data_IF_624935209796
#
_entry.id   IF_624935209796
#
_cell.length_a   1.000
_cell.length_b   1.000
_cell.length_c   1.000
_cell.angle_alpha   90.00
_cell.angle_beta   90.00
_cell.angle_gamma   90.00
#
_symmetry.space_group_name_H-M   'P 1'
#
loop_
_entity.id
_entity.type
_entity.pdbx_description
1 polymer ?
#
# COMPACT_ATOMS: atom_id res chain seq x y z
N UNK A 1 -25.69 20.20 15.39
CA UNK A 1 -25.98 19.93 14.26
C UNK A 1 -24.56 19.25 13.67
N UNK A 2 -23.61 18.62 12.94
CA UNK A 2 -22.49 18.53 12.31
C UNK A 2 -21.83 19.55 11.45
N UNK A 3 -20.80 20.14 11.12
CA UNK A 3 -20.16 20.82 10.55
C UNK A 3 -20.27 19.89 9.24
N UNK A 4 -19.97 20.97 8.12
CA UNK A 4 -20.05 20.29 6.68
C UNK A 4 -18.70 19.61 6.63
N UNK A 5 -17.69 20.50 7.24
CA UNK A 5 -16.55 20.29 7.58
C UNK A 5 -15.59 20.23 8.62
N UNK A 6 -14.91 18.84 9.39
CA UNK A 6 -14.43 18.69 10.60
C UNK A 6 -13.22 17.80 10.69
N UNK A 7 -12.35 18.79 11.00
CA UNK A 7 -11.01 18.21 11.18
C UNK A 7 -10.44 17.81 13.00
N UNK A 8 -10.56 16.73 12.49
CA UNK A 8 -10.30 16.12 13.99
C UNK A 8 -8.57 16.12 14.58
N UNK A 9 -8.09 16.74 15.47
CA UNK A 9 -6.38 16.42 15.50
C UNK A 9 -6.74 15.69 16.86
N UNK A 10 -5.98 14.58 17.40
CA UNK A 10 -5.76 14.01 18.72
C UNK A 10 -4.55 14.41 19.38
N UNK A 11 -4.63 15.08 20.39
CA UNK A 11 -3.58 15.45 21.06
C UNK A 11 -2.92 14.46 22.16
N UNK A 12 -3.28 13.63 22.09
CA UNK A 12 -2.38 11.86 23.41
C UNK A 12 -2.74 10.85 23.02
N UNK A 13 -4.35 11.02 22.65
CA UNK A 13 -4.81 9.45 22.30
C UNK A 13 -4.50 9.34 21.06
N UNK A 14 -2.89 9.41 20.25
CA UNK A 14 -2.40 9.32 18.74
C UNK A 14 -1.73 7.58 18.89
N UNK A 15 -1.58 7.87 17.43
CA UNK A 15 -0.89 6.37 17.15
C UNK A 15 1.01 6.83 17.00
N UNK A 16 1.01 8.33 17.54
CA UNK A 16 2.65 9.10 16.98
C UNK A 16 3.38 7.96 17.59
N UNK A 17 4.48 7.55 17.84
CA UNK A 17 5.92 7.05 18.23
C UNK A 17 6.07 7.27 19.84
N UNK A 18 6.06 6.54 20.52
CA UNK A 18 5.92 6.44 21.82
C UNK A 18 4.93 6.50 22.61
N UNK A 19 3.71 6.73 21.78
CA UNK A 19 2.30 6.55 22.44
C UNK A 19 1.68 5.00 22.56
N UNK A 20 0.96 4.75 22.76
CA UNK A 20 0.37 3.10 22.64
C UNK A 20 -0.84 3.21 21.48
N UNK A 21 -0.15 2.66 20.54
CA UNK A 21 -1.06 2.42 19.17
C UNK A 21 -3.00 2.18 19.50
N UNK A 22 -3.05 1.08 20.64
CA UNK A 22 -4.24 1.17 21.21
C UNK A 22 -5.30 2.22 21.43
N UNK A 23 -4.49 3.66 21.74
CA UNK A 23 -5.50 4.49 22.26
C UNK A 23 -5.93 5.17 20.92
N UNK A 24 -5.12 5.09 19.81
CA UNK A 24 -5.28 6.10 18.70
C UNK A 24 -6.81 5.25 17.83
N UNK A 25 -6.46 3.84 17.91
CA UNK A 25 -7.19 2.84 16.97
C UNK A 25 -8.14 3.08 17.77
N UNK A 26 -8.23 3.03 19.24
CA UNK A 26 -9.82 3.70 20.03
C UNK A 26 -10.22 4.71 20.05
N UNK A 27 -9.58 5.35 20.00
CA UNK A 27 -10.34 6.82 19.35
C UNK A 27 -11.24 7.19 18.15
N UNK A 28 -10.44 6.76 17.11
CA UNK A 28 -10.68 6.55 15.48
C UNK A 28 -11.90 5.67 15.95
N UNK A 29 -11.62 4.25 16.52
CA UNK A 29 -13.28 3.37 16.53
C UNK A 29 -14.15 3.60 16.56
N UNK A 30 -14.07 4.95 17.73
CA UNK A 30 -15.10 5.32 18.88
C UNK A 30 -15.75 6.75 17.97
N UNK A 31 -15.01 7.38 17.37
CA UNK A 31 -15.56 8.17 16.45
C UNK A 31 -16.27 7.93 15.37
N UNK A 32 -15.98 6.60 14.15
CA UNK A 32 -16.33 6.21 13.18
C UNK A 32 -17.54 5.56 13.65
N UNK A 33 -17.79 4.69 14.81
CA UNK A 33 -18.92 4.03 14.88
C UNK A 33 -20.10 5.14 15.59
N UNK A 34 -19.27 6.28 16.39
CA UNK A 34 -20.36 7.13 17.07
C UNK A 34 -21.27 8.05 15.55
N UNK A 35 -19.88 8.14 14.51
CA UNK A 35 -20.78 9.09 13.06
C UNK A 35 -21.53 8.17 12.94
N UNK A 36 -21.15 6.49 12.57
CA UNK A 36 -22.20 5.71 11.55
C UNK A 36 -24.01 5.38 12.28
N UNK A 37 -23.35 5.68 14.06
CA UNK A 37 -24.61 5.34 14.82
C UNK A 37 -25.49 7.19 14.89
N UNK A 38 -25.16 8.19 14.48
CA UNK A 38 -25.90 9.22 13.92
C UNK A 38 -26.73 9.14 13.16
N UNK A 39 -27.44 10.14 12.82
CA UNK A 39 -28.61 10.80 11.51
C UNK A 39 -27.98 11.38 10.96
N UNK A 40 -26.26 11.67 10.95
CA UNK A 40 -25.50 12.22 9.56
C UNK A 40 -24.91 11.22 9.10
N UNK A 41 -24.74 9.68 9.42
CA UNK A 41 -24.08 8.48 8.64
C UNK A 41 -24.16 8.55 7.01
N UNK A 42 -25.49 8.98 6.80
CA UNK A 42 -26.00 8.45 5.53
C UNK A 42 -25.30 9.85 4.52
N UNK A 43 -25.30 11.01 4.99
CA UNK A 43 -24.61 11.98 4.00
C UNK A 43 -22.93 12.18 4.64
N UNK A 44 -22.06 11.39 4.85
CA UNK A 44 -20.88 11.35 6.06
C UNK A 44 -19.96 10.86 4.91
N UNK A 45 -18.56 11.16 4.69
CA UNK A 45 -17.37 10.71 4.50
C UNK A 45 -16.25 10.71 5.99
N UNK A 46 -16.03 9.75 6.47
CA UNK A 46 -14.86 10.16 7.31
C UNK A 46 -13.50 8.83 6.57
N UNK A 47 -12.72 10.52 6.61
CA UNK A 47 -10.92 10.42 6.38
C UNK A 47 -10.09 9.81 7.04
N UNK A 48 -9.60 8.75 7.60
CA UNK A 48 -8.45 8.25 8.50
C UNK A 48 -6.73 8.73 7.24
N UNK A 49 -5.88 9.83 7.80
CA UNK A 49 -4.91 9.70 7.19
C UNK A 49 -3.84 9.98 8.39
N UNK A 50 -2.69 10.18 8.06
CA UNK A 50 -1.46 10.36 9.28
C UNK A 50 -1.05 12.12 8.68
N UNK A 51 -0.21 12.83 9.54
CA UNK A 51 0.58 13.44 9.17
C UNK A 51 1.95 13.49 8.59
N UNK A 52 2.77 12.09 9.25
CA UNK A 52 4.06 11.84 8.26
C UNK A 52 4.12 10.74 8.66
N UNK A 53 4.80 9.74 8.08
CA UNK A 53 5.37 8.43 7.82
C UNK A 53 5.65 7.49 9.04
N UNK A 54 6.07 8.35 10.39
CA UNK A 54 6.61 7.98 11.54
C UNK A 54 8.27 7.14 11.44
N UNK A 55 8.97 7.87 10.15
CA UNK A 55 10.62 7.50 10.18
C UNK A 55 10.71 6.48 9.74
N UNK A 56 9.39 5.00 9.29
CA UNK A 56 9.66 4.33 9.07
C UNK A 56 9.81 3.92 7.14
N UNK A 57 10.51 2.82 6.88
CA UNK A 57 11.03 2.44 6.07
C UNK A 57 9.42 2.59 4.92
N UNK A 58 9.60 2.99 3.87
CA UNK A 58 8.35 2.86 2.31
C UNK A 58 9.57 2.51 1.29
N UNK A 59 9.08 1.48 0.21
CA UNK A 59 9.95 0.95 -0.47
C UNK A 59 9.61 1.87 -2.00
N UNK A 60 8.74 2.89 -1.85
CA UNK A 60 8.63 3.58 -3.06
C UNK A 60 8.95 4.77 -3.03
N UNK A 61 9.60 5.55 -4.03
CA UNK A 61 10.90 6.86 -4.09
C UNK A 61 9.43 7.60 -3.70
N UNK A 62 9.80 9.20 -2.90
CA UNK A 62 8.50 10.01 -2.98
C UNK A 62 8.60 11.07 -4.54
N UNK A 63 7.71 10.76 -5.21
CA UNK A 63 7.52 11.76 -6.47
C UNK A 63 8.00 12.80 -6.10
N UNK A 64 8.83 13.64 -7.60
CA UNK A 64 9.16 14.79 -7.65
C UNK A 64 7.74 15.82 -8.60
N UNK A 65 7.35 16.17 -7.61
CA UNK A 65 6.20 17.17 -8.34
C UNK A 65 6.07 18.26 -8.45
N UNK A 66 7.06 19.27 -7.63
CA UNK A 66 7.40 20.27 -7.58
C UNK A 66 9.37 20.44 -7.07
N UNK A 67 9.70 21.87 -6.93
CA UNK A 67 10.82 21.96 -6.03
C UNK A 67 11.43 21.58 -4.87
N UNK A 68 10.30 21.03 -4.01
CA UNK A 68 10.41 20.29 -2.95
C UNK A 68 9.57 18.75 -3.49
N UNK A 69 8.82 18.56 -4.06
CA UNK A 69 8.34 17.18 -4.06
C UNK A 69 7.59 17.20 -3.01
N UNK A 70 7.19 15.47 -3.35
CA UNK A 70 6.11 14.98 -1.90
C UNK A 70 7.00 14.56 -1.06
N UNK A 71 7.02 13.93 0.08
CA UNK A 71 6.83 12.99 1.35
C UNK A 71 6.76 11.72 1.54
N UNK A 72 7.47 10.67 1.95
CA UNK A 72 7.30 8.95 2.42
C UNK A 72 5.27 8.97 2.18
N UNK A 73 4.96 7.98 1.87
CA UNK A 73 3.81 7.51 1.67
C UNK A 73 2.82 7.51 3.07
N UNK A 74 1.73 7.94 3.39
CA UNK A 74 1.28 7.44 4.59
C UNK A 74 -0.22 6.58 4.47
N UNK A 75 -0.40 5.97 5.20
CA UNK A 75 -1.66 5.24 4.77
C UNK A 75 -2.83 6.28 4.90
N UNK A 76 -4.08 5.60 4.00
CA UNK A 76 -4.80 6.88 3.98
C UNK A 76 -6.24 6.04 3.85
N UNK A 77 -7.62 6.12 4.38
CA UNK A 77 -8.66 5.55 4.29
C UNK A 77 -9.78 6.36 4.18
N UNK A 78 -10.59 5.81 3.36
CA UNK A 78 -11.84 6.93 3.44
C UNK A 78 -13.24 5.37 4.01
N UNK A 79 -13.91 5.58 4.63
CA UNK A 79 -15.67 5.17 5.20
C UNK A 79 -16.70 5.99 4.92
N UNK A 80 -17.55 5.54 3.94
CA UNK A 80 -18.27 6.23 3.92
C UNK A 80 -19.78 5.09 3.50
N UNK A 81 -20.98 5.84 3.71
CA UNK A 81 -21.75 5.02 3.11
C UNK A 81 -22.04 4.88 1.55
N UNK A 82 -21.58 5.21 0.86
CA UNK A 82 -20.88 5.53 -0.61
C UNK A 82 -19.74 5.37 -0.75
N UNK A 83 -18.86 4.96 -0.04
CA UNK A 83 -17.65 4.37 -0.53
C UNK A 83 -17.50 3.44 -1.36
N UNK A 84 -16.46 2.59 -1.86
CA UNK A 84 -16.17 1.89 -2.80
C UNK A 84 -16.08 0.29 -1.85
N UNK A 85 -16.40 -0.62 -1.72
CA UNK A 85 -16.19 -1.79 -0.86
C UNK A 85 -15.00 -2.10 -1.30
N UNK A 86 -13.98 -2.38 -0.62
CA UNK A 86 -12.68 -3.45 -0.64
C UNK A 86 -12.30 -2.68 -1.68
N UNK A 87 -12.25 -2.10 -2.02
CA UNK A 87 -11.34 -1.31 -3.33
C UNK A 87 -10.02 -0.15 -2.46
N UNK A 88 -8.87 -0.72 -3.42
CA UNK A 88 -7.91 -0.39 -2.94
C UNK A 88 -7.71 0.77 -4.42
N UNK A 89 -7.98 1.56 -4.08
CA UNK A 89 -7.65 3.40 -5.21
C UNK A 89 -6.17 3.45 -5.25
N UNK A 90 -5.65 3.44 -6.42
CA UNK A 90 -4.31 3.47 -6.73
C UNK A 90 -3.70 5.04 -7.10
N UNK A 91 -4.67 5.81 -7.29
CA UNK A 91 -4.72 7.58 -7.38
C UNK A 91 -3.46 7.95 -6.49
N UNK A 92 -2.56 8.66 -7.52
CA UNK A 92 -1.13 9.18 -6.88
C UNK A 92 -2.30 10.78 -5.90
N UNK A 93 -2.46 10.60 -4.49
CA UNK A 93 -2.96 11.22 -3.78
C UNK A 93 -1.82 12.01 -2.80
N UNK A 94 -2.25 13.44 -2.54
CA UNK A 94 -1.07 14.19 -1.76
C UNK A 94 -2.39 14.48 -0.35
N UNK A 95 -1.62 15.65 1.20
CA UNK A 95 -2.83 15.71 1.58
C UNK A 95 -3.53 16.67 1.14
N UNK A 96 -3.21 17.59 0.05
CA UNK A 96 -4.15 18.94 -0.33
C UNK A 96 -5.13 18.17 -1.52
N UNK A 97 -5.00 16.39 -2.11
CA UNK A 97 -6.37 15.83 -2.08
C UNK A 97 -7.89 15.89 -1.39
N UNK A 98 -7.44 16.23 -0.14
CA UNK A 98 -8.26 16.44 1.04
C UNK A 98 -9.42 17.44 0.57
N UNK A 99 -8.29 18.64 0.69
CA UNK A 99 -8.96 20.02 0.40
C UNK A 99 -9.55 19.90 -1.31
N UNK A 100 -8.46 19.57 -2.27
CA UNK A 100 -9.91 19.02 -3.48
C UNK A 100 -10.58 18.46 -3.89
N UNK A 101 -11.16 17.89 -2.73
CA UNK A 101 -12.14 17.00 -2.65
C UNK A 101 -13.00 17.62 -1.90
N UNK A 102 -13.03 18.77 -0.83
CA UNK A 102 -14.04 19.81 -0.22
C UNK A 102 -14.19 21.13 -1.45
N UNK A 103 -13.17 21.36 -1.82
CA UNK A 103 -13.16 22.41 -3.05
C UNK A 103 -14.05 21.94 -4.29
N UNK A 104 -14.59 20.93 -4.69
CA UNK A 104 -15.23 20.72 -5.70
C UNK A 104 -16.95 20.48 -5.00
N UNK A 105 -16.27 19.36 -3.52
CA UNK A 105 -18.02 18.87 -3.02
C UNK A 105 -18.75 20.26 -2.80
N UNK A 106 -18.04 21.67 -2.44
CA UNK A 106 -18.76 23.06 -1.99
C UNK A 106 -18.71 24.35 -2.94
N UNK A 107 -18.00 23.49 -3.87
CA UNK A 107 -17.87 24.62 -5.11
C UNK A 107 -17.05 26.29 -4.95
N UNK A 108 -16.21 25.54 -4.38
CA UNK A 108 -14.94 26.89 -3.13
C UNK A 108 -14.03 26.77 -4.56
N UNK A 109 -13.09 27.79 -4.74
CA UNK A 109 -11.70 27.94 -5.48
C UNK A 109 -10.64 27.44 -4.48
N UNK A 110 -9.41 26.54 -5.18
CA UNK A 110 -8.98 26.15 -4.21
C UNK A 110 -8.11 27.58 -3.49
N UNK A 111 -7.03 27.41 -2.99
CA UNK A 111 -6.63 28.20 -1.57
C UNK A 111 -4.82 28.44 -1.93
N UNK A 112 -4.43 27.38 -2.91
CA UNK A 112 -3.11 27.32 -3.08
C UNK A 112 -3.04 27.03 -5.06
N UNK A 113 -1.57 26.99 -5.36
CA UNK A 113 -1.56 25.90 -6.86
C UNK A 113 -1.12 24.63 -6.68
N UNK A 114 -1.18 24.23 -5.07
CA UNK A 114 -0.34 23.23 -5.04
C UNK A 114 -2.00 22.05 -5.02
N UNK A 115 -3.07 22.73 -4.34
CA UNK A 115 -4.50 22.05 -4.45
C UNK A 115 -4.84 22.39 -5.41
N UNK A 116 -4.73 22.89 -6.56
CA UNK A 116 -5.50 23.25 -7.44
C UNK A 116 -5.02 21.75 -8.24
N UNK A 117 -3.76 21.54 -8.44
CA UNK A 117 -3.28 20.42 -9.15
C UNK A 117 -3.33 18.93 -8.62
N UNK A 118 -3.70 19.27 -7.44
CA UNK A 118 -4.01 18.00 -6.32
C UNK A 118 -5.18 16.85 -7.31
N UNK A 119 -5.00 15.47 -7.16
CA UNK A 119 -5.87 15.40 -7.56
C UNK A 119 -7.05 14.59 -6.77
N UNK A 120 -8.22 14.30 -7.30
CA UNK A 120 -9.74 14.13 -6.19
C UNK A 120 -9.34 12.63 -5.83
N UNK A 121 -10.20 12.42 -4.80
CA UNK A 121 -10.83 11.49 -4.19
C UNK A 121 -12.22 10.95 -4.49
N UNK A 122 -13.06 11.64 -5.69
CA UNK A 122 -14.02 11.14 -5.80
C UNK A 122 -14.12 9.39 -6.78
N UNK A 123 -12.87 8.99 -7.38
CA UNK A 123 -12.75 8.16 -7.78
C UNK A 123 -12.95 6.49 -6.63
N UNK A 124 -12.92 6.92 -5.35
CA UNK A 124 -13.35 6.13 -4.13
C UNK A 124 -14.45 6.03 -3.59
N UNK A 125 -15.35 7.03 -4.59
CA UNK A 125 -16.81 6.75 -4.13
C UNK A 125 -17.56 5.97 -5.36
N UNK A 126 -18.98 5.79 -4.91
CA UNK A 126 -19.93 5.18 -6.13
C UNK A 126 -20.85 5.99 -5.47
N UNK A 127 -21.00 7.11 -6.16
CA UNK A 127 -22.36 7.55 -5.54
C UNK A 127 -23.81 7.04 -6.81
N UNK A 128 -23.99 6.33 -7.46
CA UNK A 128 -24.65 5.82 -7.79
C UNK A 128 -25.71 5.07 -7.37
N UNK A 129 -25.03 4.26 -6.16
CA UNK A 129 -25.38 3.03 -5.12
C UNK A 129 -26.15 4.01 -4.47
N UNK A 130 -27.37 2.93 -2.95
CA UNK A 130 -27.67 2.86 -2.30
C UNK A 130 -26.69 3.29 -1.35
N UNK A 131 -27.03 4.59 -0.42
CA UNK A 131 -25.89 4.64 1.13
C UNK A 131 -26.46 3.48 1.69
N UNK A 132 -24.78 2.64 2.48
CA UNK A 132 -25.25 1.12 3.03
C UNK A 132 -25.41 1.81 4.21
N UNK A 133 -25.84 0.95 5.17
CA UNK A 133 -26.21 1.03 6.47
C UNK A 133 -24.72 0.79 7.45
N UNK A 134 -24.84 1.42 8.55
CA UNK A 134 -23.86 1.52 9.19
C UNK A 134 -23.27 0.23 9.32
N UNK A 135 -22.03 -0.34 9.73
CA UNK A 135 -20.78 -1.26 10.13
C UNK A 135 -20.42 -1.22 11.24
N UNK A 136 -20.87 -1.45 11.87
CA UNK A 136 -19.88 -0.99 13.85
C UNK A 136 -18.76 -1.93 13.35
N UNK A 137 -17.53 -1.24 14.19
CA UNK A 137 -16.50 -1.86 14.53
C UNK A 137 -16.18 -2.38 15.88
N UNK A 138 -16.41 -3.56 15.56
CA UNK A 138 -16.04 -4.34 17.06
C UNK A 138 -14.60 -3.78 18.00
N UNK A 139 -14.48 -4.02 19.21
CA UNK A 139 -13.53 -3.32 19.97
C UNK A 139 -12.57 -4.66 19.78
N UNK A 140 -13.02 -6.02 19.80
CA UNK A 140 -12.48 -7.27 20.06
C UNK A 140 -11.77 -7.23 18.16
N UNK A 141 -10.38 -8.04 18.08
CA UNK A 141 -10.08 -7.89 16.90
C UNK A 141 -10.56 -9.37 16.33
N UNK A 142 -11.30 -9.75 15.66
CA UNK A 142 -11.57 -10.75 15.18
C UNK A 142 -10.73 -11.63 14.71
N UNK A 143 -10.13 -12.88 15.19
CA UNK A 143 -8.64 -13.24 14.62
C UNK A 143 -8.77 -13.60 13.45
N UNK A 144 -7.44 -13.08 12.23
CA UNK A 144 -7.50 -12.96 11.44
C UNK A 144 -8.13 -14.51 11.03
N UNK A 145 -9.00 -14.73 9.73
CA UNK A 145 -8.83 -16.10 8.99
C UNK A 145 -7.18 -16.46 9.16
N UNK A 146 -7.32 -18.14 9.59
CA UNK A 146 -5.86 -18.37 9.81
C UNK A 146 -5.65 -18.40 8.38
N UNK A 147 -4.23 -17.63 8.87
CA UNK A 147 -3.68 -17.47 7.53
C UNK A 147 -2.64 -18.89 7.02
N UNK A 148 -2.97 -19.40 6.17
CA UNK A 148 -2.33 -20.72 6.12
C UNK A 148 -1.06 -20.00 5.65
N UNK A 149 -0.63 -20.68 6.65
CA UNK A 149 1.36 -20.51 6.97
C UNK A 149 1.37 -21.48 5.67
N UNK A 150 2.60 -20.90 4.62
CA UNK A 150 3.24 -21.94 4.16
C UNK A 150 3.86 -23.12 5.15
N UNK A 151 3.51 -24.18 4.52
CA UNK A 151 4.54 -24.96 5.53
C UNK A 151 5.66 -25.45 5.33
N UNK A 152 6.79 -24.46 6.61
CA UNK A 152 7.64 -24.69 6.07
C UNK A 152 8.95 -25.84 5.65
N UNK A 153 8.34 -26.74 6.21
CA UNK A 153 8.85 -28.03 5.86
C UNK A 153 8.85 -28.48 4.37
N UNK A 154 7.96 -28.01 3.54
CA UNK A 154 8.15 -27.72 1.79
C UNK A 154 8.88 -27.13 1.32
N UNK A 155 9.16 -25.67 2.20
CA UNK A 155 9.75 -25.01 1.75
C UNK A 155 11.48 -25.61 2.17
N UNK A 156 11.73 -26.08 3.10
CA UNK A 156 12.98 -26.69 3.63
C UNK A 156 13.58 -27.35 2.22
N UNK A 157 12.48 -28.52 2.26
CA UNK A 157 12.54 -29.78 1.35
C UNK A 157 12.92 -28.87 -0.16
N UNK A 158 11.95 -28.04 -0.49
CA UNK A 158 12.65 -27.72 -1.93
C UNK A 158 13.82 -27.26 -2.29
N UNK A 159 14.27 -26.46 -1.00
CA UNK A 159 15.53 -25.31 -1.22
C UNK A 159 17.10 -26.47 -1.18
N UNK A 160 16.64 -27.23 0.05
CA UNK A 160 17.57 -28.20 0.31
C UNK A 160 17.65 -29.48 -1.21
N UNK A 161 16.74 -29.59 -1.84
CA UNK A 161 16.78 -30.84 -3.02
C UNK A 161 17.61 -29.74 -3.97
N UNK A 162 17.13 -28.06 -4.09
CA UNK A 162 17.35 -27.58 -4.96
C UNK A 162 18.92 -27.50 -4.49
N UNK A 163 19.30 -27.03 -3.81
CA UNK A 163 21.25 -27.36 -3.15
C UNK A 163 21.70 -27.81 -3.82
N UNK A 164 21.37 -29.15 -3.00
CA UNK A 164 21.99 -30.57 -3.45
C UNK A 164 22.12 -30.91 -5.21
N UNK A 165 20.84 -30.94 -5.94
CA UNK A 165 21.13 -30.91 -7.52
C UNK A 165 21.92 -29.56 -7.81
N UNK A 166 22.40 -28.63 -7.45
CA UNK A 166 23.42 -27.91 -7.50
C UNK A 166 24.80 -28.30 -7.50
N UNK A 167 24.90 -28.81 -6.21
CA UNK A 167 26.32 -29.89 -5.66
C UNK A 167 26.35 -31.02 -6.88
N UNK A 168 25.14 -31.83 -7.25
CA UNK A 168 25.68 -32.78 -7.89
C UNK A 168 26.14 -32.46 -9.13
N UNK A 169 25.30 -31.28 -10.14
CA UNK A 169 25.93 -31.01 -11.03
C UNK A 169 27.38 -30.23 -11.33
N UNK A 170 27.75 -29.74 -10.22
CA UNK A 170 29.02 -29.29 -10.05
C UNK A 170 29.88 -30.24 -10.01
N UNK A 171 29.67 -31.49 -8.92
CA UNK A 171 30.58 -32.42 -8.73
C UNK A 171 30.51 -33.41 -9.94
N UNK A 172 29.36 -33.92 -10.50
CA UNK A 172 29.19 -34.46 -11.93
C UNK A 172 30.23 -33.72 -13.02
N UNK A 173 30.19 -32.28 -13.01
CA UNK A 173 30.75 -31.54 -14.06
C UNK A 173 32.29 -31.66 -13.77
N UNK A 174 32.69 -31.76 -12.52
CA UNK A 174 34.25 -31.54 -11.76
C UNK A 174 34.81 -32.70 -12.33
N UNK A 175 33.96 -34.03 -11.91
CA UNK A 175 34.66 -35.53 -12.64
C UNK A 175 34.85 -35.65 -13.60
N UNK A 176 33.96 -35.19 -14.51
CA UNK A 176 34.13 -34.97 -16.23
C UNK A 176 34.96 -33.94 -16.67
N UNK A 177 35.46 -33.17 -15.82
CA UNK A 177 36.54 -32.19 -16.42
C UNK A 177 36.99 -32.36 -17.77
N UNK A 178 38.13 -33.53 -17.66
CA UNK A 178 38.80 -34.01 -18.67
C UNK A 178 37.91 -34.43 -20.16
N UNK A 179 37.04 -34.76 -19.77
CA UNK A 179 36.07 -35.11 -21.14
C UNK A 179 35.69 -33.76 -21.55
N UNK A 180 35.72 -32.81 -21.02
CA UNK A 180 34.97 -31.39 -21.85
C UNK A 180 36.10 -30.60 -22.35
N UNK A 181 37.34 -31.00 -21.91
CA UNK A 181 38.59 -29.97 -22.14
C UNK A 181 39.28 -31.09 -23.77
N UNK A 182 38.51 -32.38 -23.80
CA UNK A 182 39.23 -32.92 -25.23
C UNK A 182 38.19 -32.84 -26.38
N UNK A 183 36.84 -32.20 -26.28
CA UNK A 183 36.13 -31.30 -27.51
C UNK A 183 37.21 -31.00 -28.57
N UNK A 184 37.30 -31.59 -29.41
CA UNK A 184 37.42 -31.09 -30.75
C UNK A 184 38.16 -29.61 -31.10
N UNK A 185 39.23 -28.89 -30.67
CA UNK A 185 39.23 -28.32 -31.46
C UNK A 185 38.81 -27.53 -33.12
N UNK A 186 37.63 -27.11 -33.48
CA UNK A 186 36.68 -27.01 -34.48
C UNK A 186 38.39 -26.09 -35.44
N UNK A 187 38.96 -26.64 -36.07
CA UNK A 187 40.11 -26.56 -36.58
C UNK A 187 39.53 -25.49 -37.67
N UNK A 188 39.97 -23.92 -38.07
CA UNK A 188 39.67 -22.85 -38.81
C UNK A 188 40.62 -23.69 -40.38
N UNK A 189 39.62 -24.54 -40.92
CA UNK A 189 40.82 -24.56 -42.57
C UNK A 189 40.86 -23.00 -42.81
N UNK A 190 42.10 -23.01 -42.67
CA UNK A 190 42.98 -22.22 -43.38
C UNK A 190 42.54 -22.86 -45.10
N UNK A 191 41.82 -22.35 -45.57
CA UNK A 191 42.84 -22.16 -47.44
C UNK A 191 43.54 -21.54 -47.83
N UNK A 192 44.91 -22.34 -48.18
CA UNK A 192 45.89 -21.96 -48.19
C UNK A 192 46.40 -22.00 -49.76
N UNK A 193 46.56 -21.61 -50.74
CA UNK A 193 46.68 -21.85 -52.28
C UNK A 193 48.02 -22.67 -52.00
N UNK A 194 48.17 -23.05 -53.19
CA UNK A 194 49.02 -22.84 -54.13
C UNK A 194 49.43 -24.09 -55.32
N UNK A 195 50.06 -24.50 -56.17
CA UNK A 195 50.38 -23.38 -57.40
C UNK A 195 49.73 -23.38 -58.98
#
# INVERSE_FOLDING_TARGET
>A
TLPAVSYVLLLGATEHPISDLSLGERATRTMLNTLMQSDAWESSAFFITYDDWGGWYDHVAPPQVDERGYGFRVPSLLISPYARLGHIDHTQLDHTSILKFIEENWDIPPLAERDARANNLTSAFDFSMTPRPPVLVPATRVAPETRIEPRRIVIYITYSAAILIACLIVIWAYANKENFLQAPHVAHASEEIQP
#
